data_IF_378015749770
#
_entry.id   IF_378015749770
#
_cell.length_a   1.000
_cell.length_b   1.000
_cell.length_c   1.000
_cell.angle_alpha   90.00
_cell.angle_beta   90.00
_cell.angle_gamma   90.00
#
_symmetry.space_group_name_H-M   'P 1'
#
loop_
_entity.id
_entity.type
_entity.pdbx_description
1 polymer ?
#
# COMPACT_ATOMS: atom_id res chain seq x y z
N UNK A 1 26.59 -8.13 7.90
CA UNK A 1 25.96 -8.07 6.64
C UNK A 1 25.42 -9.35 6.48
N UNK A 2 24.04 -10.19 7.12
CA UNK A 2 23.91 -11.38 7.13
C UNK A 2 23.01 -11.72 5.56
N UNK A 3 23.89 -12.17 4.95
CA UNK A 3 23.71 -12.72 3.88
C UNK A 3 22.74 -13.77 3.64
N UNK A 4 21.02 -13.57 3.71
CA UNK A 4 20.30 -14.70 3.56
C UNK A 4 20.58 -15.94 2.39
N UNK A 5 20.56 -17.18 2.38
CA UNK A 5 20.67 -18.07 1.53
C UNK A 5 19.65 -17.82 0.43
N UNK A 6 19.92 -17.62 -1.07
CA UNK A 6 19.42 -17.44 -2.26
C UNK A 6 17.96 -17.77 -2.25
N UNK A 7 17.63 -18.73 -2.07
CA UNK A 7 16.10 -19.58 -1.75
C UNK A 7 15.27 -18.57 -0.52
N UNK A 8 16.17 -18.61 0.22
CA UNK A 8 15.54 -18.37 1.58
C UNK A 8 14.63 -16.33 1.02
N UNK A 9 15.95 -15.68 0.04
CA UNK A 9 15.60 -14.42 -0.31
C UNK A 9 14.33 -14.67 -1.27
N UNK A 10 14.47 -15.59 -1.98
CA UNK A 10 13.29 -15.84 -2.86
C UNK A 10 12.07 -16.01 -2.31
N UNK A 11 11.89 -16.56 -1.46
CA UNK A 11 10.30 -17.13 -0.52
C UNK A 11 10.28 -15.88 0.39
N UNK A 12 11.21 -15.02 0.59
CA UNK A 12 10.64 -14.02 1.34
C UNK A 12 10.10 -12.75 0.15
N UNK A 13 10.66 -12.91 -0.71
CA UNK A 13 10.32 -12.69 -2.22
C UNK A 13 8.79 -12.31 -2.58
N UNK A 14 8.46 -13.47 -2.47
CA UNK A 14 7.04 -14.49 -3.09
C UNK A 14 5.91 -13.57 -1.79
N UNK A 15 6.05 -13.82 -0.85
CA UNK A 15 5.52 -13.62 0.13
C UNK A 15 5.18 -12.31 0.71
N UNK A 16 6.39 -11.46 0.08
CA UNK A 16 6.22 -9.92 0.34
C UNK A 16 5.53 -9.50 -1.22
N UNK A 17 5.31 -10.15 -2.24
CA UNK A 17 4.62 -9.78 -3.35
C UNK A 17 2.70 -10.74 -2.75
N UNK A 18 2.95 -11.56 -2.15
CA UNK A 18 1.41 -11.94 -2.00
C UNK A 18 0.73 -10.88 -0.50
N UNK A 19 1.70 -10.30 -0.02
CA UNK A 19 1.34 -9.83 1.06
C UNK A 19 0.89 -8.18 0.18
N UNK A 20 1.82 -7.45 -0.10
CA UNK A 20 1.27 -6.50 -1.14
C UNK A 20 -0.44 -6.50 -2.03
N UNK A 21 -0.76 -7.45 -2.54
CA UNK A 21 -1.19 -7.68 -3.84
C UNK A 21 -2.71 -8.67 -2.47
N UNK A 22 -2.61 -8.71 -1.43
CA UNK A 22 -3.30 -8.96 -0.23
C UNK A 22 -4.39 -7.52 0.21
N UNK A 23 -2.99 -7.03 0.44
CA UNK A 23 -3.62 -5.65 1.08
C UNK A 23 -4.24 -4.92 -0.13
N UNK A 24 -3.93 -4.49 -1.32
CA UNK A 24 -4.45 -3.93 -2.49
C UNK A 24 -6.06 -4.60 -2.77
N UNK A 25 -5.98 -5.54 -2.80
CA UNK A 25 -7.47 -6.67 -2.71
C UNK A 25 -7.75 -6.10 -1.43
N UNK A 26 -7.81 -6.23 -0.24
CA UNK A 26 -8.52 -5.69 0.95
C UNK A 26 -8.75 -4.42 0.60
N UNK A 27 -7.98 -3.46 0.10
CA UNK A 27 -8.13 -1.94 0.06
C UNK A 27 -9.89 -1.63 -1.07
N UNK A 28 -9.63 -2.69 -2.10
CA UNK A 28 -10.42 -2.51 -3.14
C UNK A 28 -11.60 -2.97 -2.43
N UNK A 29 -11.94 -4.06 -1.60
CA UNK A 29 -12.84 -4.78 -1.62
C UNK A 29 -14.05 -4.31 -0.87
N UNK A 30 -15.02 -4.48 -1.97
CA UNK A 30 -16.75 -3.74 -1.51
C UNK A 30 -16.55 -2.44 -1.69
N UNK A 31 -15.28 -1.82 -2.34
CA UNK A 31 -15.25 -0.17 -2.63
C UNK A 31 -16.80 -0.10 -3.52
N UNK A 32 -17.14 1.43 -3.23
CA UNK A 32 -18.36 1.76 -3.70
C UNK A 32 -17.48 2.13 -5.01
N UNK A 33 -18.21 2.20 -6.28
CA UNK A 33 -17.99 2.68 -7.56
C UNK A 33 -18.25 4.73 -7.11
N UNK A 34 -17.52 5.57 -7.25
CA UNK A 34 -17.51 7.26 -6.94
C UNK A 34 -18.05 6.80 -8.45
N UNK A 35 -19.46 6.98 -8.83
CA UNK A 35 -19.70 7.70 -10.14
C UNK A 35 -19.72 8.91 -10.17
N UNK A 36 -18.87 9.35 -11.36
CA UNK A 36 -18.65 10.72 -11.64
C UNK A 36 -18.83 11.05 -13.17
N UNK A 37 -19.83 11.52 -13.89
CA UNK A 37 -19.99 11.70 -15.14
C UNK A 37 -18.97 11.94 -16.02
N UNK A 38 -17.79 13.24 -15.62
CA UNK A 38 -16.88 13.48 -15.90
C UNK A 38 -15.71 12.91 -15.59
N UNK A 39 -15.52 12.70 -14.27
CA UNK A 39 -14.25 12.66 -13.70
C UNK A 39 -13.49 10.86 -13.42
N UNK A 40 -12.72 10.83 -13.37
CA UNK A 40 -12.31 9.41 -13.61
C UNK A 40 -12.24 8.71 -12.33
N UNK A 41 -12.44 7.49 -12.83
CA UNK A 41 -12.74 6.27 -12.02
C UNK A 41 -11.64 6.62 -10.45
N UNK A 42 -12.75 6.59 -9.24
CA UNK A 42 -11.74 6.87 -8.06
C UNK A 42 -11.51 5.47 -7.97
N UNK A 43 -10.37 5.30 -7.01
CA UNK A 43 -9.75 4.17 -6.44
C UNK A 43 -9.47 4.17 -5.21
N UNK A 44 -9.03 3.43 -4.17
CA UNK A 44 -8.26 2.86 -2.94
C UNK A 44 -7.46 4.03 -2.72
N UNK A 45 -6.48 4.59 -3.30
CA UNK A 45 -5.46 5.94 -3.02
C UNK A 45 -6.48 6.80 -3.49
N UNK A 46 -7.41 7.14 -3.81
CA UNK A 46 -8.60 8.41 -3.53
C UNK A 46 -8.55 8.49 -2.22
N UNK A 47 -9.51 7.49 -1.58
CA UNK A 47 -9.57 7.47 -0.54
C UNK A 47 -8.84 7.41 0.56
N UNK A 48 -7.36 6.91 0.46
CA UNK A 48 -6.57 7.02 1.56
C UNK A 48 -6.09 8.43 1.15
N UNK A 49 -5.88 9.26 -0.10
CA UNK A 49 -5.58 10.40 0.04
C UNK A 49 -6.16 11.29 0.60
N UNK A 50 -7.76 11.37 0.33
CA UNK A 50 -8.62 12.20 0.77
C UNK A 50 -9.25 12.04 2.94
N UNK A 51 -8.82 11.17 2.59
CA UNK A 51 -8.46 10.61 4.77
C UNK A 51 -7.67 11.40 5.14
N UNK A 52 -6.07 11.01 4.99
CA UNK A 52 -5.12 11.70 5.64
C UNK A 52 -5.30 13.03 4.99
N UNK A 53 -5.62 13.47 3.84
CA UNK A 53 -5.73 15.11 3.67
C UNK A 53 -6.37 15.40 4.94
N UNK A 54 -8.04 14.85 5.36
CA UNK A 54 -9.19 15.61 6.23
C UNK A 54 -8.29 15.46 7.94
N UNK A 55 -7.21 14.74 8.06
CA UNK A 55 -6.36 14.56 9.41
C UNK A 55 -5.44 15.74 9.73
N UNK A 56 -6.32 16.91 9.41
CA UNK A 56 -5.05 18.61 8.89
C UNK A 56 -3.52 18.46 9.48
N UNK A 57 -2.62 16.78 8.95
CA UNK A 57 -1.62 16.65 9.11
C UNK A 57 -0.98 16.34 7.28
N UNK A 58 0.10 16.90 6.81
CA UNK A 58 0.44 16.35 5.63
C UNK A 58 1.57 15.44 6.38
N UNK A 59 0.76 14.03 6.58
CA UNK A 59 1.86 12.95 6.93
C UNK A 59 2.74 12.48 6.25
N UNK A 60 4.06 11.90 6.20
CA UNK A 60 4.90 11.56 5.38
C UNK A 60 4.80 10.96 4.06
N UNK A 61 3.63 10.04 4.43
CA UNK A 61 3.67 9.22 3.16
C UNK A 61 2.99 9.95 2.35
N UNK A 62 2.03 10.92 2.19
CA UNK A 62 1.18 12.01 1.57
C UNK A 62 1.80 12.68 1.33
N UNK A 63 3.28 13.11 1.78
CA UNK A 63 4.20 14.17 0.68
C UNK A 63 5.07 13.29 0.01
N UNK A 64 5.44 12.26 0.42
CA UNK A 64 6.37 11.15 -0.52
C UNK A 64 5.67 11.01 -1.87
N UNK A 65 4.13 10.53 -1.66
CA UNK A 65 3.75 10.07 -3.01
C UNK A 65 2.86 11.11 -4.25
N UNK A 66 2.97 12.54 -3.30
CA UNK A 66 2.84 14.04 -4.22
C UNK A 66 3.98 14.20 -4.77
N UNK A 67 5.31 13.42 -4.05
CA UNK A 67 6.67 13.87 -4.36
C UNK A 67 7.13 13.25 -6.10
N UNK A 68 6.57 12.04 -6.35
CA UNK A 68 6.19 10.93 -7.20
C UNK A 68 5.34 11.33 -8.85
N UNK A 69 5.69 12.52 -9.06
CA UNK A 69 6.11 12.88 -10.58
C UNK A 69 5.84 11.66 -12.11
N UNK A 70 6.13 10.69 -11.46
CA UNK A 70 5.87 9.39 -12.56
C UNK A 70 5.05 8.65 -12.46
N UNK A 71 4.41 8.93 -10.98
CA UNK A 71 3.17 8.08 -11.15
C UNK A 71 1.81 8.48 -11.40
N UNK A 72 1.63 7.61 -12.84
CA UNK A 72 0.60 8.62 -13.03
C UNK A 72 -1.22 8.05 -13.14
N UNK A 73 -1.12 6.74 -12.50
CA UNK A 73 -2.75 6.66 -12.39
C UNK A 73 -2.65 6.47 -10.52
N UNK A 74 -4.19 6.57 -10.04
CA UNK A 74 -4.45 6.21 -9.11
C UNK A 74 -4.18 5.14 -8.15
N UNK A 75 -4.34 3.96 -9.01
CA UNK A 75 -3.79 2.52 -8.50
C UNK A 75 -2.06 2.50 -8.04
N UNK A 76 -1.62 3.07 -9.22
CA UNK A 76 -0.07 3.48 -8.73
C UNK A 76 0.72 3.93 -7.74
N UNK A 77 0.19 5.02 -7.19
CA UNK A 77 -0.04 6.10 -6.56
C UNK A 77 -0.33 5.49 -5.18
N UNK A 78 -1.55 3.89 -5.10
CA UNK A 78 -2.00 3.57 -3.99
C UNK A 78 -0.79 2.17 -3.88
N UNK A 79 -0.01 1.73 -5.16
CA UNK A 79 0.76 0.96 -4.37
C UNK A 79 2.26 1.45 -4.20
N UNK A 80 2.79 2.17 -3.83
CA UNK A 80 3.88 2.75 -3.63
C UNK A 80 3.24 3.27 -2.63
N UNK A 81 2.64 3.77 -1.79
CA UNK A 81 1.93 4.30 -1.10
C UNK A 81 2.35 2.77 0.12
N UNK A 82 1.48 1.77 -0.16
CA UNK A 82 1.52 0.24 0.57
C UNK A 82 2.89 0.22 0.77
N UNK A 83 3.94 0.37 -0.47
CA UNK A 83 5.86 -0.19 -0.38
C UNK A 83 5.92 1.15 0.68
N UNK A 84 5.96 2.67 0.62
CA UNK A 84 6.48 3.46 1.49
C UNK A 84 6.25 3.02 2.90
N UNK A 85 4.94 2.12 3.19
CA UNK A 85 4.48 2.37 4.32
C UNK A 85 4.95 1.22 5.08
N UNK A 86 5.17 0.40 4.48
CA UNK A 86 6.23 -0.89 4.89
C UNK A 86 7.41 -0.46 5.22
N UNK A 87 8.26 -0.08 3.92
CA UNK A 87 9.65 0.42 4.51
C UNK A 87 9.67 1.17 5.32
N UNK A 88 9.17 2.08 6.19
CA UNK A 88 9.08 2.97 6.99
C UNK A 88 8.21 2.55 8.47
N UNK A 89 7.66 1.07 8.66
CA UNK A 89 6.68 0.58 9.45
C UNK A 89 5.69 1.40 9.87
N UNK A 90 4.78 2.27 8.75
CA UNK A 90 3.73 3.14 9.20
C UNK A 90 2.25 2.71 8.37
N UNK A 91 2.46 1.30 8.21
CA UNK A 91 1.04 1.26 7.26
C UNK A 91 -0.14 0.96 8.12
N UNK A 92 0.22 0.73 9.30
CA UNK A 92 -0.81 0.41 10.45
C UNK A 92 -1.06 2.05 10.97
N UNK A 93 -0.18 2.82 11.51
CA UNK A 93 -0.59 4.15 11.62
C UNK A 93 -1.57 4.77 10.56
N UNK A 94 -0.94 5.12 9.53
CA UNK A 94 -1.21 5.57 8.13
C UNK A 94 -2.82 5.26 8.17
N UNK A 95 -3.25 3.78 7.95
CA UNK A 95 -4.42 3.08 8.00
C UNK A 95 -5.54 3.48 8.77
N UNK A 96 -4.80 3.73 9.87
CA UNK A 96 -6.13 3.54 11.17
C UNK A 96 -6.62 5.45 11.26
N UNK A 97 -5.41 5.64 10.94
CA UNK A 97 -5.61 7.43 10.67
C UNK A 97 -6.30 7.84 9.47
N UNK A 98 -7.03 6.93 8.48
CA UNK A 98 -7.74 6.65 7.32
C UNK A 98 -9.35 6.40 7.77
N UNK A 99 -9.44 5.37 8.69
CA UNK A 99 -10.42 4.76 9.22
C UNK A 99 -11.11 5.51 10.60
N UNK A 100 -10.61 6.76 11.00
CA UNK A 100 -10.87 7.40 12.46
C UNK A 100 -12.66 7.87 11.95
N UNK A 101 -12.80 8.15 10.66
CA UNK A 101 -14.39 8.53 10.38
C UNK A 101 -14.87 7.53 9.95
N UNK A 102 -16.05 6.77 10.27
CA UNK A 102 -16.33 5.76 10.13
C UNK A 102 -17.82 6.08 9.14
N UNK A 103 -18.13 7.21 8.99
CA UNK A 103 -18.90 8.22 8.34
C UNK A 103 -18.38 8.19 6.90
N UNK A 104 -17.13 8.55 6.66
CA UNK A 104 -16.42 8.67 5.79
C UNK A 104 -16.07 7.18 5.08
N UNK A 105 -15.58 6.45 5.93
CA UNK A 105 -15.59 4.88 5.56
C UNK A 105 -16.58 4.47 4.88
N UNK A 106 -18.06 4.75 5.85
CA UNK A 106 -18.97 4.25 4.77
C UNK A 106 -19.27 4.70 3.70
N UNK A 107 -18.67 5.81 3.30
CA UNK A 107 -18.91 6.72 1.76
C UNK A 107 -18.45 6.43 0.73
N UNK A 108 -17.46 5.71 1.26
CA UNK A 108 -16.37 5.03 0.21
C UNK A 108 -16.39 3.16 -0.07
N UNK A 109 -16.96 2.60 1.14
CA UNK A 109 -17.30 0.97 1.35
C UNK A 109 -18.43 1.13 1.26
N UNK A 110 -18.76 -0.43 1.14
CA UNK A 110 -20.07 -1.22 1.50
C UNK A 110 -19.65 -2.01 2.79
N UNK A 111 -20.96 -2.74 3.23
CA UNK A 111 -21.37 -3.02 4.92
C UNK A 111 -20.10 -4.09 4.43
N UNK A 112 -20.05 -4.83 3.26
CA UNK A 112 -19.26 -6.12 3.38
C UNK A 112 -17.49 -5.86 3.61
N UNK A 113 -17.49 -4.43 3.35
CA UNK A 113 -16.14 -4.30 3.59
C UNK A 113 -15.51 -4.26 5.12
N UNK A 114 -14.28 -4.95 5.50
CA UNK A 114 -13.27 -5.18 6.51
C UNK A 114 -13.23 -3.59 7.36
N UNK A 115 -13.04 -3.04 6.48
CA UNK A 115 -12.78 -1.63 6.80
C UNK A 115 -14.46 -0.66 7.66
N UNK A 116 -15.18 -0.96 7.27
CA UNK A 116 -16.42 -0.84 7.62
C UNK A 116 -16.94 -1.24 9.02
N UNK A 117 -16.38 -2.73 9.11
CA UNK A 117 -17.18 -3.66 10.52
C UNK A 117 -16.01 -3.65 11.57
N UNK A 118 -16.16 -3.09 12.64
CA UNK A 118 -15.49 -3.32 13.72
C UNK A 118 -14.47 -3.83 14.00
N UNK A 119 -14.91 -5.22 13.94
CA UNK A 119 -14.56 -6.38 15.04
C UNK A 119 -13.83 -6.55 13.96
N UNK A 120 -13.30 -6.78 12.63
CA UNK A 120 -12.63 -7.26 11.66
C UNK A 120 -11.50 -6.08 10.76
N UNK A 121 -11.94 -4.75 11.46
CA UNK A 121 -10.90 -3.44 10.94
C UNK A 121 -10.11 -3.62 12.71
N UNK A 122 -10.51 -4.02 13.74
CA UNK A 122 -9.37 -3.95 14.65
C UNK A 122 -8.51 -5.70 14.79
N UNK A 123 -9.19 -6.39 14.15
CA UNK A 123 -8.10 -7.43 13.95
C UNK A 123 -7.38 -7.12 12.43
N UNK A 124 -7.27 -6.75 11.50
CA UNK A 124 -6.51 -5.99 10.74
C UNK A 124 -5.66 -4.84 10.91
N UNK A 125 -6.06 -4.28 12.10
CA UNK A 125 -5.39 -3.26 12.63
C UNK A 125 -3.88 -3.55 13.52
N UNK A 126 -4.54 -4.44 14.25
CA UNK A 126 -3.36 -5.80 14.86
C UNK A 126 -2.59 -6.09 14.16
N UNK A 127 -3.45 -6.92 13.14
CA UNK A 127 -2.49 -7.72 12.34
C UNK A 127 -1.38 -6.84 11.65
N UNK A 128 -1.39 -5.33 10.89
CA UNK A 128 -0.67 -4.28 10.23
C UNK A 128 0.12 -4.21 11.93
N UNK A 129 0.05 -3.66 12.88
CA UNK A 129 1.11 -3.20 13.93
C UNK A 129 2.26 -4.51 14.37
N UNK A 130 1.61 -5.68 13.71
CA UNK A 130 2.93 -6.61 13.76
C UNK A 130 3.55 -6.40 12.49
N UNK A 131 3.39 -6.07 11.69
CA UNK A 131 3.98 -5.96 10.54
C UNK A 131 5.35 -4.58 10.97
N UNK A 132 4.85 -4.06 12.33
CA UNK A 132 6.02 -2.42 12.04
C UNK A 132 7.06 -3.31 12.72
N UNK A 133 6.86 -4.58 13.43
CA UNK A 133 8.12 -5.04 13.68
C UNK A 133 9.16 -5.99 12.60
N UNK A 134 8.45 -5.82 11.57
CA UNK A 134 9.88 -6.59 10.50
C UNK A 134 10.09 -5.18 9.39
N UNK A 135 11.35 -5.63 9.39
CA UNK A 135 12.07 -4.38 8.20
C UNK A 135 12.10 -4.91 6.46
N UNK A 136 11.21 -4.08 5.64
CA UNK A 136 11.38 -4.23 4.42
C UNK A 136 12.15 -3.00 4.01
N UNK A 137 13.31 -3.81 3.37
CA UNK A 137 13.98 -3.31 2.35
C UNK A 137 13.46 -3.71 0.88
N UNK A 138 12.65 -2.05 0.68
CA UNK A 138 12.10 -1.84 -0.58
C UNK A 138 12.93 -1.12 -1.81
N UNK A 139 12.59 -1.01 -2.42
CA UNK A 139 13.55 0.22 -3.47
C UNK A 139 12.29 1.46 -4.16
N UNK A 140 12.01 2.68 -3.44
CA UNK A 140 11.02 3.06 -3.52
C UNK A 140 10.78 4.01 -4.84
N UNK A 141 11.42 4.18 -5.40
CA UNK A 141 11.88 4.43 -6.58
C UNK A 141 11.43 3.70 -8.46
N UNK A 142 10.64 2.56 -7.69
CA UNK A 142 10.40 1.61 -9.17
C UNK A 142 9.05 2.09 -9.85
N UNK A 143 9.61 2.32 -11.34
CA UNK A 143 9.09 3.15 -12.21
C UNK A 143 7.44 2.66 -12.71
N UNK A 144 7.16 1.29 -12.94
CA UNK A 144 6.44 0.42 -13.19
C UNK A 144 5.70 -0.55 -12.40
N UNK A 145 4.79 0.59 -11.85
CA UNK A 145 3.71 0.05 -10.58
C UNK A 145 2.23 0.12 -11.26
N UNK A 146 2.17 0.85 -12.11
CA UNK A 146 1.07 0.91 -13.07
C UNK A 146 0.12 -0.41 -13.61
N UNK A 147 1.02 -1.58 -13.94
CA UNK A 147 1.07 -3.02 -14.94
C UNK A 147 1.04 -4.08 -13.14
N UNK A 148 1.48 -4.02 -13.17
CA UNK A 148 1.57 -5.22 -11.61
C UNK A 148 2.68 -4.58 -10.25
N UNK A 149 2.33 -5.93 -9.46
CA UNK A 149 2.99 -5.77 -8.42
C UNK A 149 4.80 -6.11 -8.76
N UNK A 150 6.06 -5.29 -8.56
CA UNK A 150 7.14 -5.77 -8.46
C UNK A 150 7.32 -7.31 -8.24
N UNK A 151 7.43 -8.19 -9.03
CA UNK A 151 8.40 -9.48 -8.84
C UNK A 151 9.87 -9.57 -8.52
N UNK A 152 10.35 -10.11 -7.59
CA UNK A 152 12.19 -9.89 -7.18
C UNK A 152 12.43 -10.32 -8.43
N UNK A 153 12.44 -11.13 -9.37
CA UNK A 153 12.98 -11.85 -10.31
C UNK A 153 13.25 -10.78 -11.68
N UNK A 154 12.68 -9.44 -11.25
CA UNK A 154 12.89 -8.39 -11.98
C UNK A 154 14.00 -7.30 -12.04
N UNK A 155 14.50 -7.39 -11.01
CA UNK A 155 15.62 -6.96 -10.30
C UNK A 155 16.89 -7.34 -11.11
N UNK A 156 17.67 -6.53 -12.31
CA UNK A 156 18.76 -7.28 -12.73
C UNK A 156 19.95 -7.33 -11.43
N UNK A 157 20.13 -8.76 -11.73
CA UNK A 157 21.40 -9.24 -10.65
C UNK A 157 22.50 -8.58 -11.71
N UNK A 158 22.83 -7.58 -10.47
CA UNK A 158 24.14 -6.66 -10.71
C UNK A 158 25.20 -7.82 -10.49
N UNK A 159 25.31 -9.07 -11.48
CA UNK A 159 26.47 -10.16 -11.11
C UNK A 159 27.64 -9.16 -11.63
N UNK A 160 28.48 -9.70 -11.04
CA UNK A 160 29.64 -8.83 -11.04
C UNK A 160 30.49 -9.31 -12.52
N UNK A 161 30.86 -7.81 -13.12
CA UNK A 161 31.43 -8.46 -14.35
C UNK A 161 32.58 -9.10 -14.34
N UNK A 162 32.82 -10.60 -15.25
CA UNK A 162 34.26 -11.54 -15.04
C UNK A 162 34.98 -10.32 -15.93
N UNK A 163 36.03 -10.07 -14.89
CA UNK A 163 37.13 -9.04 -15.57
C UNK A 163 38.45 -10.32 -16.60
#
# INVERSE_FOLDING_TARGET
MSTYPPHTAAVLAVELHRLCGCLELLLQFDQKEQKSFLRPRKDYWDFLCTALWRQRGSTEPARFIRAQDKLKTPLAKGRAFIRFCLAHGQLAESLQLCLLSPEFTREWYGPRSPLVCPELREGLLDSLYALNGVAFDLDLQWPDLDEAWPMFSDLPFSGVSPS
#
